data_IF_112114215138
#
_entry.id   IF_112114215138
#
_cell.length_a   1.000
_cell.length_b   1.000
_cell.length_c   1.000
_cell.angle_alpha   90.00
_cell.angle_beta   90.00
_cell.angle_gamma   90.00
#
_symmetry.space_group_name_H-M   'P 1'
#
loop_
_entity.id
_entity.type
_entity.pdbx_description
1 polymer ?
#
# COMPACT_ATOMS: atom_id res chain seq x y z
N UNK A 1 20.15 18.11 6.45
CA UNK A 1 19.46 18.21 5.65
C UNK A 1 18.64 19.44 6.77
N UNK A 2 17.73 20.31 6.06
CA UNK A 2 17.01 21.33 6.71
C UNK A 2 16.02 21.01 7.21
N UNK A 3 15.29 20.51 8.47
CA UNK A 3 13.83 20.04 8.81
C UNK A 3 13.26 20.90 8.25
N UNK A 4 12.28 21.28 7.43
CA UNK A 4 11.30 21.18 7.17
C UNK A 4 10.17 21.71 7.98
N UNK A 5 9.64 22.71 7.76
CA UNK A 5 9.19 22.89 9.52
C UNK A 5 8.08 23.97 9.15
N UNK A 6 6.04 23.20 9.62
CA UNK A 6 4.88 23.80 9.21
C UNK A 6 4.93 24.95 10.24
N UNK A 7 5.00 26.08 9.81
CA UNK A 7 4.50 27.06 10.45
C UNK A 7 3.57 26.87 11.26
N UNK A 8 3.39 27.22 12.82
CA UNK A 8 2.42 27.32 13.49
C UNK A 8 1.98 28.63 13.71
N UNK A 9 0.32 28.22 14.03
CA UNK A 9 -0.62 29.58 13.81
C UNK A 9 -2.19 29.09 14.84
N UNK A 10 -1.94 30.25 15.72
CA UNK A 10 -3.12 30.09 16.13
C UNK A 10 -4.37 29.26 15.94
N UNK A 11 -4.54 29.90 14.41
CA UNK A 11 -6.00 29.02 13.80
C UNK A 11 -5.75 27.95 13.84
N UNK A 12 -4.67 26.53 13.18
CA UNK A 12 -4.46 25.73 13.39
C UNK A 12 -4.42 25.21 15.10
N UNK A 13 -3.59 25.55 15.73
CA UNK A 13 -3.75 25.51 17.05
C UNK A 13 -5.31 25.71 17.54
N UNK A 14 -5.94 26.19 17.50
CA UNK A 14 -7.41 26.09 17.82
C UNK A 14 -7.69 24.68 17.62
N UNK A 15 -7.66 24.48 15.97
CA UNK A 15 -8.46 23.31 15.24
C UNK A 15 -7.79 22.17 16.06
N UNK A 16 -6.48 22.01 16.24
CA UNK A 16 -5.55 20.79 16.89
C UNK A 16 -6.52 20.65 18.58
N UNK A 17 -6.47 21.53 18.77
CA UNK A 17 -7.46 21.65 20.07
C UNK A 17 -8.64 21.44 20.11
N UNK A 18 -9.73 21.85 19.55
CA UNK A 18 -10.56 21.17 19.02
C UNK A 18 -11.68 20.03 18.62
N UNK A 19 -10.27 19.53 17.84
CA UNK A 19 -11.08 18.14 17.39
C UNK A 19 -10.11 17.36 18.59
N UNK A 20 -9.32 17.64 19.54
CA UNK A 20 -8.43 16.62 20.42
C UNK A 20 -9.94 16.30 21.52
N UNK A 21 -10.60 17.81 21.62
CA UNK A 21 -11.80 17.96 23.08
C UNK A 21 -13.22 17.17 22.06
N UNK A 22 -13.56 17.29 20.76
CA UNK A 22 -14.64 16.25 20.22
C UNK A 22 -13.99 15.31 20.28
N UNK A 23 -12.65 14.12 20.10
CA UNK A 23 -12.47 13.09 20.21
C UNK A 23 -12.88 12.52 21.72
N UNK A 24 -12.35 13.48 22.52
CA UNK A 24 -12.83 13.23 24.13
C UNK A 24 -11.67 12.65 24.78
N UNK A 25 -10.04 13.33 24.14
CA UNK A 25 -8.99 12.84 24.47
C UNK A 25 -8.39 13.95 25.59
N UNK A 26 -7.69 13.31 26.28
CA UNK A 26 -6.29 14.01 27.26
C UNK A 26 -5.35 14.51 26.30
N UNK A 27 -4.52 15.61 26.76
CA UNK A 27 -3.46 15.69 26.15
C UNK A 27 -2.26 14.60 26.47
N UNK A 28 -2.43 14.18 27.25
CA UNK A 28 -1.76 13.08 27.76
C UNK A 28 -1.90 11.43 26.71
N UNK A 29 -3.32 11.65 26.37
CA UNK A 29 -3.37 10.50 25.32
C UNK A 29 -3.40 10.94 23.85
N UNK A 30 -3.53 12.10 23.78
CA UNK A 30 -3.00 12.71 22.19
C UNK A 30 -1.85 12.41 21.60
N UNK A 31 -0.75 13.33 23.11
CA UNK A 31 0.81 12.75 22.94
C UNK A 31 1.24 11.80 22.58
N UNK A 32 0.73 11.12 23.47
CA UNK A 32 0.93 9.37 23.24
C UNK A 32 0.33 8.61 22.21
N UNK A 33 -0.65 8.95 21.44
CA UNK A 33 -1.05 8.19 19.83
C UNK A 33 -0.60 8.81 19.03
N UNK A 34 0.24 10.10 19.40
CA UNK A 34 1.21 10.71 17.98
C UNK A 34 2.35 10.72 18.30
N UNK A 35 2.94 9.91 19.15
CA UNK A 35 4.45 9.35 19.38
C UNK A 35 5.28 11.32 19.92
N UNK A 36 4.58 11.43 20.34
CA UNK A 36 5.26 12.73 21.12
C UNK A 36 5.23 13.32 22.20
N UNK A 37 6.17 13.73 23.43
CA UNK A 37 5.63 14.30 24.53
C UNK A 37 4.71 15.30 25.12
N UNK A 38 4.60 14.99 26.45
CA UNK A 38 3.08 16.01 26.51
C UNK A 38 2.90 17.34 26.65
N UNK A 39 4.36 17.87 26.73
CA UNK A 39 4.94 19.50 26.75
C UNK A 39 5.03 19.60 25.33
N UNK A 40 5.04 19.10 24.50
CA UNK A 40 5.27 19.06 22.49
C UNK A 40 3.60 19.11 22.15
N UNK A 41 3.28 18.69 22.54
CA UNK A 41 1.47 18.62 22.07
C UNK A 41 0.99 19.56 22.24
N UNK A 42 1.06 20.15 24.30
CA UNK A 42 0.95 21.25 24.36
C UNK A 42 0.98 22.44 23.55
N UNK A 43 2.62 22.54 22.86
CA UNK A 43 3.16 23.58 22.39
C UNK A 43 2.39 23.59 20.86
N UNK A 44 1.92 22.22 20.29
CA UNK A 44 1.40 22.70 19.23
C UNK A 44 -0.24 23.43 19.52
N UNK A 45 -0.82 23.25 20.53
CA UNK A 45 -2.09 23.67 20.87
C UNK A 45 -2.15 25.58 21.44
N UNK A 46 -0.48 25.79 21.61
CA UNK A 46 -0.15 26.96 21.89
C UNK A 46 0.33 27.70 20.61
N UNK A 47 -0.14 27.21 19.18
CA UNK A 47 0.41 27.56 17.78
C UNK A 47 1.93 27.45 17.49
N UNK A 48 2.58 26.93 18.28
CA UNK A 48 4.17 27.00 17.86
C UNK A 48 4.39 26.10 16.80
N UNK A 49 5.83 26.03 15.90
CA UNK A 49 5.60 25.64 14.79
C UNK A 49 5.79 23.70 15.05
N UNK A 50 5.30 22.82 14.06
CA UNK A 50 5.18 21.65 14.01
C UNK A 50 6.43 21.40 13.14
N UNK A 51 6.99 19.99 13.49
CA UNK A 51 8.41 19.64 12.70
C UNK A 51 7.41 18.51 11.35
N UNK A 52 7.34 18.88 10.23
CA UNK A 52 7.25 17.87 9.26
C UNK A 52 6.86 16.54 9.48
N UNK A 53 8.04 15.87 9.87
CA UNK A 53 8.00 14.19 10.42
C UNK A 53 7.09 14.02 11.58
N UNK A 54 6.79 15.31 12.48
CA UNK A 54 5.82 14.70 13.34
C UNK A 54 4.52 15.08 13.12
N UNK A 55 4.22 15.57 11.70
CA UNK A 55 2.85 16.05 11.58
C UNK A 55 1.70 14.97 11.12
N UNK A 56 2.58 13.59 10.31
CA UNK A 56 1.96 12.09 10.41
C UNK A 56 1.61 11.57 11.71
N UNK A 57 1.88 11.67 12.83
CA UNK A 57 1.62 11.54 14.32
C UNK A 57 0.73 11.93 14.67
N UNK A 58 0.28 14.15 14.71
CA UNK A 58 -0.56 14.49 14.86
C UNK A 58 -1.79 13.69 14.11
N UNK A 59 -1.77 14.40 12.87
CA UNK A 59 -3.31 13.58 11.91
C UNK A 59 -3.66 12.19 12.44
N UNK A 60 -2.60 11.12 12.89
CA UNK A 60 -3.29 10.12 13.32
C UNK A 60 -3.98 9.89 14.57
N UNK A 61 -3.02 10.62 15.64
CA UNK A 61 -4.12 11.50 17.02
C UNK A 61 -5.35 11.52 16.79
N UNK A 62 -5.58 12.81 15.86
CA UNK A 62 -6.48 13.44 15.13
C UNK A 62 -8.04 13.00 14.55
N UNK A 63 -7.35 11.76 13.90
CA UNK A 63 -8.24 10.71 12.55
C UNK A 63 -8.71 12.18 11.95
N UNK A 64 -7.21 12.59 11.08
CA UNK A 64 -7.33 13.72 10.53
C UNK A 64 -6.54 13.00 8.68
N UNK A 65 -7.03 13.03 7.66
CA UNK A 65 -6.32 12.70 6.76
C UNK A 65 -4.83 13.85 6.60
N UNK A 66 -5.06 15.15 6.71
CA UNK A 66 -4.11 15.91 6.32
C UNK A 66 -3.88 17.03 7.78
N UNK A 67 -3.17 18.22 7.88
CA UNK A 67 -3.14 18.95 8.64
C UNK A 67 -4.16 20.22 8.10
N UNK A 68 -5.36 20.46 8.82
CA UNK A 68 -6.22 21.63 8.43
C UNK A 68 -5.07 23.10 7.87
N UNK A 69 -5.90 23.77 7.10
CA UNK A 69 -5.30 24.74 6.46
C UNK A 69 -3.57 24.78 5.50
N UNK A 70 -3.63 24.02 5.48
CA UNK A 70 -2.78 23.53 4.41
C UNK A 70 -2.89 23.71 2.67
N UNK A 71 -3.85 24.78 2.31
CA UNK A 71 -4.48 25.71 1.26
C UNK A 71 -3.27 26.26 0.99
N UNK A 72 -1.87 25.49 0.69
CA UNK A 72 -0.93 25.76 -0.34
C UNK A 72 -1.48 25.04 -0.93
N UNK A 73 -1.87 24.67 -2.39
CA UNK A 73 -2.84 23.69 -3.31
C UNK A 73 -1.15 22.92 -3.68
N UNK A 74 -1.12 22.31 -2.64
CA UNK A 74 -0.19 20.69 -3.34
C UNK A 74 -1.52 19.38 -3.29
N UNK A 75 -0.51 19.96 -4.90
CA UNK A 75 -1.98 18.87 -5.49
C UNK A 75 -1.74 17.78 -4.90
N UNK A 76 -2.76 16.85 -4.18
CA UNK A 76 -2.68 15.55 -3.34
C UNK A 76 -2.70 14.19 -4.30
N UNK A 77 -3.08 14.44 -5.68
CA UNK A 77 -2.85 13.60 -6.69
C UNK A 77 -1.65 13.03 -6.99
N UNK A 78 -1.37 12.01 -7.45
CA UNK A 78 -0.63 11.44 -7.14
C UNK A 78 0.37 11.65 -8.62
N UNK A 79 1.30 12.25 -8.99
CA UNK A 79 1.98 12.85 -10.04
C UNK A 79 2.86 11.84 -10.83
N UNK A 80 1.43 11.60 -11.98
CA UNK A 80 2.63 10.67 -12.75
C UNK A 80 4.48 11.20 -13.31
N UNK A 81 4.40 12.63 -13.37
CA UNK A 81 6.19 12.59 -13.62
C UNK A 81 7.04 12.28 -12.52
N UNK A 82 6.62 12.51 -11.40
CA UNK A 82 7.28 12.32 -10.36
C UNK A 82 7.73 10.66 -10.30
N UNK A 83 6.45 9.67 -10.82
CA UNK A 83 6.96 8.55 -10.21
C UNK A 83 7.63 7.87 -11.61
N UNK A 84 7.96 8.49 -13.21
CA UNK A 84 8.61 7.98 -13.69
C UNK A 84 9.61 7.84 -13.47
N UNK A 85 10.79 7.85 -12.59
CA UNK A 85 11.92 7.59 -12.28
C UNK A 85 12.22 6.52 -10.56
N UNK A 86 10.75 6.49 -10.48
CA UNK A 86 10.44 5.23 -9.28
C UNK A 86 11.51 3.79 -9.78
N UNK A 87 12.15 2.80 -8.74
CA UNK A 87 12.74 2.11 -9.00
C UNK A 87 11.96 0.72 -9.53
N UNK A 88 10.47 0.91 -9.45
CA UNK A 88 9.78 0.04 -10.08
C UNK A 88 8.70 0.71 -11.10
N UNK A 89 8.86 2.03 -11.66
CA UNK A 89 8.31 1.94 -12.80
C UNK A 89 8.50 1.50 -14.11
N UNK A 90 7.39 0.66 -14.45
CA UNK A 90 7.30 -0.07 -15.98
C UNK A 90 7.69 0.32 -17.36
N UNK A 91 8.00 0.38 -17.62
CA UNK A 91 8.23 1.13 -19.31
C UNK A 91 6.88 -0.02 -19.60
N UNK A 92 6.68 -1.45 -19.71
CA UNK A 92 5.96 -1.95 -20.23
C UNK A 92 5.05 -1.81 -20.09
N UNK A 93 4.67 -1.58 -18.69
CA UNK A 93 2.84 -1.33 -18.35
C UNK A 93 2.81 -0.04 -18.74
N UNK A 94 3.64 1.35 -18.61
CA UNK A 94 2.85 2.30 -19.43
C UNK A 94 2.82 2.25 -21.16
N UNK A 95 3.52 1.68 -21.97
CA UNK A 95 3.41 1.65 -22.89
C UNK A 95 2.14 0.84 -23.51
N UNK A 96 1.80 -0.38 -22.91
CA UNK A 96 0.90 -0.99 -23.07
C UNK A 96 -0.38 -1.03 -22.42
N UNK A 97 -0.43 -0.11 -21.46
CA UNK A 97 -1.73 -0.38 -20.42
C UNK A 97 -1.78 1.48 -19.71
N UNK A 98 -1.07 2.40 -20.15
CA UNK A 98 -0.89 3.29 -19.93
C UNK A 98 -0.54 4.10 -18.59
N UNK A 99 -0.22 5.44 -18.59
CA UNK A 99 0.65 5.22 -17.53
C UNK A 99 0.25 5.49 -15.97
N UNK A 100 -1.22 4.99 -16.12
CA UNK A 100 -1.89 4.89 -14.79
C UNK A 100 -1.34 3.71 -14.39
N UNK A 101 -1.59 2.41 -15.01
CA UNK A 101 -0.88 1.08 -14.85
C UNK A 101 0.68 1.25 -14.49
N UNK A 102 1.32 1.54 -15.15
CA UNK A 102 2.48 2.16 -14.68
C UNK A 102 2.64 2.63 -13.46
N UNK A 103 1.83 3.55 -12.86
CA UNK A 103 1.88 4.26 -11.17
C UNK A 103 1.32 3.31 -10.59
N UNK A 104 0.34 2.57 -10.67
CA UNK A 104 -0.43 1.51 -9.79
C UNK A 104 1.00 0.11 -9.40
N UNK A 105 1.27 -0.04 -10.12
CA UNK A 105 2.25 -1.10 -9.73
C UNK A 105 3.60 -0.59 -9.05
N UNK A 106 4.12 0.78 -9.95
CA UNK A 106 4.64 1.38 -8.96
C UNK A 106 4.86 1.89 -7.85
N UNK A 107 3.56 2.60 -6.64
CA UNK A 107 3.22 2.43 -5.73
C UNK A 107 2.64 1.48 -5.28
N UNK A 108 1.69 0.29 -5.53
CA UNK A 108 1.25 -0.83 -4.79
C UNK A 108 2.29 -1.60 -4.44
N UNK A 109 3.30 -1.83 -5.57
CA UNK A 109 4.39 -2.80 -5.05
C UNK A 109 5.07 -2.34 -3.64
N UNK A 110 5.34 -0.57 -3.65
CA UNK A 110 6.15 -0.28 -2.56
C UNK A 110 4.99 -0.53 -1.05
N UNK A 111 3.40 -0.25 -1.04
CA UNK A 111 2.81 -0.68 0.09
C UNK A 111 2.91 -2.37 0.26
N UNK A 112 2.47 -3.04 -0.69
CA UNK A 112 2.80 -4.33 -0.61
C UNK A 112 4.00 -5.01 -0.12
N UNK A 113 4.80 -4.40 -0.50
CA UNK A 113 6.09 -4.96 -0.01
C UNK A 113 6.30 -4.46 1.38
N UNK A 114 6.10 -3.36 2.29
CA UNK A 114 6.12 -2.85 3.26
C UNK A 114 5.27 -3.90 4.00
N UNK A 115 4.18 -4.28 3.62
CA UNK A 115 3.16 -5.05 4.34
C UNK A 115 3.54 -6.47 4.59
N UNK A 116 4.15 -6.95 3.32
CA UNK A 116 5.04 -8.25 3.92
C UNK A 116 6.11 -8.17 4.40
N UNK A 117 6.30 -7.07 4.83
CA UNK A 117 7.99 -6.87 5.60
C UNK A 117 7.23 -7.49 7.49
N UNK A 118 6.34 -6.28 7.35
CA UNK A 118 5.72 -6.31 8.92
C UNK A 118 5.16 -7.22 9.40
N UNK A 119 4.00 -8.11 8.21
CA UNK A 119 4.03 -9.34 8.69
C UNK A 119 4.80 -10.38 9.03
N UNK A 120 6.09 -10.45 7.80
CA UNK A 120 6.92 -11.19 8.28
C UNK A 120 7.41 -10.43 9.63
N UNK A 121 7.95 -9.69 9.87
CA UNK A 121 8.36 -8.93 11.04
C UNK A 121 7.87 -9.82 12.40
N UNK A 122 6.48 -9.58 12.43
CA UNK A 122 5.20 -9.81 13.60
C UNK A 122 5.58 -11.44 13.67
N UNK A 123 5.39 -12.29 12.56
CA UNK A 123 5.61 -13.89 12.41
C UNK A 123 6.95 -14.10 12.77
N UNK A 124 8.33 -13.44 13.11
CA UNK A 124 9.74 -13.89 13.42
C UNK A 124 9.45 -13.74 14.96
N UNK A 125 8.24 -13.32 15.18
CA UNK A 125 8.50 -13.28 16.82
C UNK A 125 7.65 -14.29 17.44
N UNK A 126 6.47 -15.23 16.71
CA UNK A 126 5.92 -16.58 16.79
C UNK A 126 6.56 -17.97 16.91
N UNK A 127 6.58 -18.67 17.42
CA UNK A 127 6.89 -19.83 16.91
C UNK A 127 6.65 -20.58 15.70
N UNK A 128 7.87 -21.26 14.99
CA UNK A 128 7.80 -21.64 13.89
C UNK A 128 6.52 -22.49 13.68
N UNK A 129 5.99 -22.46 12.31
CA UNK A 129 4.95 -23.00 11.73
C UNK A 129 3.46 -22.06 12.29
N UNK A 130 3.28 -20.71 12.43
CA UNK A 130 3.05 -20.19 12.77
C UNK A 130 2.45 -19.31 11.24
N UNK A 131 1.15 -18.43 11.13
CA UNK A 131 0.97 -18.32 9.91
C UNK A 131 0.00 -16.75 10.07
N UNK A 132 -0.11 -15.91 9.28
CA UNK A 132 -0.81 -14.62 9.88
C UNK A 132 -1.79 -14.60 10.51
N UNK A 133 -3.02 -15.48 10.11
CA UNK A 133 -4.40 -15.46 10.90
C UNK A 133 -3.91 -15.49 12.33
N UNK A 134 -2.95 -15.36 12.94
CA UNK A 134 -2.70 -16.31 14.26
C UNK A 134 -2.07 -14.39 14.71
N UNK A 135 -1.79 -13.44 14.33
CA UNK A 135 -1.22 -12.32 14.62
C UNK A 135 -2.42 -11.18 15.39
N UNK A 136 -1.96 -10.94 15.86
CA UNK A 136 -3.22 -9.46 16.39
C UNK A 136 -2.93 -8.32 15.60
N UNK A 137 -2.31 -7.95 14.81
CA UNK A 137 -2.61 -7.49 13.44
C UNK A 137 -1.80 -7.73 12.32
N UNK A 138 -2.87 -7.92 11.24
CA UNK A 138 -1.60 -8.64 9.74
C UNK A 138 -2.60 -7.65 8.63
N UNK A 139 -1.77 -7.40 8.25
CA UNK A 139 -2.05 -6.55 6.87
C UNK A 139 -2.81 -6.53 6.08
N UNK A 140 -1.92 -8.74 5.65
CA UNK A 140 -2.41 -9.25 4.56
C UNK A 140 -3.43 -10.39 4.78
N UNK A 141 -3.73 -10.68 6.37
CA UNK A 141 -5.13 -11.88 6.39
C UNK A 141 -6.28 -11.44 5.66
N UNK A 142 -6.43 -10.00 5.23
CA UNK A 142 -7.80 -9.92 4.81
C UNK A 142 -7.79 -9.91 3.04
N UNK A 143 -6.75 -9.51 2.77
CA UNK A 143 -6.01 -9.35 1.39
C UNK A 143 -6.09 -10.65 0.44
N UNK A 144 -5.71 -12.10 1.03
CA UNK A 144 -5.04 -13.01 1.06
C UNK A 144 -6.07 -13.52 0.63
N UNK A 145 -6.48 -14.67 0.06
CA UNK A 145 -7.33 -15.77 -0.45
C UNK A 145 -7.82 -16.96 0.67
N UNK A 146 -8.84 -16.50 1.38
CA UNK A 146 -9.31 -17.38 2.81
C UNK A 146 -9.07 -18.68 2.76
N UNK A 147 -9.15 -19.72 1.61
CA UNK A 147 -9.01 -21.02 1.78
C UNK A 147 -7.95 -21.52 2.02
N UNK A 148 -6.44 -20.79 2.30
CA UNK A 148 -5.78 -21.00 2.48
C UNK A 148 -4.43 -20.26 3.68
N UNK A 149 -5.30 -19.52 4.50
CA UNK A 149 -5.19 -19.20 5.21
C UNK A 149 -3.91 -19.30 6.31
N UNK A 150 -4.30 -20.98 6.48
CA UNK A 150 -3.03 -21.58 7.56
C UNK A 150 -1.87 -21.38 6.71
N UNK A 151 -1.51 -21.82 5.57
CA UNK A 151 -0.14 -21.91 5.05
C UNK A 151 0.80 -20.56 4.57
N UNK A 152 0.19 -19.51 4.73
CA UNK A 152 0.51 -18.18 5.25
C UNK A 152 1.16 -17.67 5.98
N UNK A 153 2.62 -18.44 5.92
CA UNK A 153 3.36 -18.53 6.67
C UNK A 153 4.75 -17.61 6.95
N UNK A 154 5.36 -17.43 7.48
CA UNK A 154 7.15 -16.65 7.37
C UNK A 154 7.41 -16.94 5.73
N UNK A 155 7.75 -18.72 5.80
CA UNK A 155 8.43 -18.58 4.58
C UNK A 155 7.73 -18.63 2.95
N UNK A 156 6.47 -18.48 2.91
CA UNK A 156 5.12 -17.93 2.40
C UNK A 156 5.78 -16.56 1.82
N UNK A 157 5.02 -15.54 2.92
CA UNK A 157 5.42 -14.29 3.01
C UNK A 157 6.87 -13.84 2.01
N UNK A 158 8.20 -14.94 2.92
CA UNK A 158 9.41 -14.72 2.53
C UNK A 158 9.27 -14.89 0.66
N UNK A 159 9.25 -16.01 0.38
CA UNK A 159 8.68 -16.31 -1.04
C UNK A 159 7.97 -15.03 -1.77
N UNK A 160 6.95 -14.63 -1.42
CA UNK A 160 5.82 -13.66 -1.88
C UNK A 160 6.95 -11.96 -1.92
N UNK A 161 7.65 -11.73 -0.79
CA UNK A 161 8.78 -10.95 -0.66
C UNK A 161 9.82 -10.37 -1.99
N UNK A 162 10.62 -11.97 -2.19
CA UNK A 162 12.01 -12.05 -3.35
C UNK A 162 11.12 -12.23 -4.72
N UNK A 163 9.83 -13.00 -5.00
CA UNK A 163 8.40 -12.89 -6.32
C UNK A 163 8.78 -11.47 -6.47
N UNK A 164 8.22 -10.37 -5.46
CA UNK A 164 7.97 -8.88 -5.96
C UNK A 164 9.25 -8.18 -5.98
N UNK A 165 9.96 -8.46 -5.46
CA UNK A 165 11.34 -7.83 -5.71
C UNK A 165 11.54 -8.15 -6.99
N UNK A 166 11.96 -9.31 -7.63
CA UNK A 166 11.92 -9.57 -9.04
C UNK A 166 11.50 -8.85 -10.28
N UNK A 167 9.42 -9.12 -9.78
CA UNK A 167 9.06 -8.23 -10.40
C UNK A 167 9.50 -6.42 -10.48
N UNK A 168 9.43 -5.99 -9.41
CA UNK A 168 9.79 -4.84 -9.60
C UNK A 168 11.10 -4.37 -9.87
N UNK A 169 12.49 -5.40 -10.28
CA UNK A 169 13.51 -5.67 -10.89
C UNK A 169 12.87 -5.59 -12.41
N UNK A 170 12.54 -6.86 -13.06
CA UNK A 170 12.12 -7.08 -14.64
C UNK A 170 11.03 -5.32 -15.13
N UNK A 171 10.35 -4.45 -13.99
CA UNK A 171 9.79 -3.42 -14.59
C UNK A 171 11.10 -2.50 -15.08
N UNK A 172 11.80 -2.23 -13.63
CA UNK A 172 12.73 -1.08 -13.86
C UNK A 172 13.53 -1.69 -14.97
N UNK A 173 13.76 -2.80 -15.34
CA UNK A 173 14.79 -3.44 -16.79
C UNK A 173 13.87 -3.03 -17.93
N UNK A 174 12.63 -2.59 -18.14
CA UNK A 174 11.80 -2.90 -18.91
C UNK A 174 11.27 -3.86 -19.48
N UNK A 175 11.25 -4.73 -19.14
CA UNK A 175 10.87 -6.54 -19.56
C UNK A 175 9.67 -6.41 -19.41
N UNK A 176 9.04 -6.92 -19.76
CA UNK A 176 7.42 -7.32 -20.24
C UNK A 176 6.82 -7.87 -18.76
N UNK A 177 6.09 -7.75 -18.05
CA UNK A 177 5.03 -8.00 -17.23
C UNK A 177 4.59 -8.78 -16.78
N UNK A 178 4.32 -9.91 -17.89
CA UNK A 178 3.61 -11.10 -18.28
C UNK A 178 3.39 -12.03 -17.07
N UNK A 179 2.48 -12.43 -16.05
CA UNK A 179 2.46 -13.33 -14.84
C UNK A 179 2.74 -14.61 -15.74
N UNK A 180 4.01 -15.54 -15.08
CA UNK A 180 4.38 -17.01 -15.43
C UNK A 180 3.58 -17.90 -14.07
N UNK A 181 3.14 -17.69 -13.26
CA UNK A 181 3.01 -18.06 -11.89
C UNK A 181 1.51 -17.34 -11.13
N UNK A 182 0.62 -18.06 -10.41
CA UNK A 182 -0.51 -17.94 -9.44
C UNK A 182 0.18 -16.45 -8.85
N UNK A 183 1.19 -16.90 -8.22
CA UNK A 183 2.00 -16.33 -7.06
C UNK A 183 2.36 -14.82 -7.74
N UNK A 184 2.85 -14.66 -9.02
CA UNK A 184 2.76 -13.56 -10.02
C UNK A 184 1.28 -12.86 -10.16
N UNK A 185 0.53 -13.44 -10.40
CA UNK A 185 -0.80 -12.80 -10.75
C UNK A 185 -1.48 -11.91 -9.36
N UNK A 186 -1.42 -12.67 -8.05
CA UNK A 186 -1.52 -12.62 -7.26
C UNK A 186 -1.22 -11.13 -6.35
N UNK A 187 0.60 -11.05 -6.74
CA UNK A 187 0.74 -10.03 -6.62
C UNK A 187 0.47 -8.87 -7.34
N UNK A 188 0.32 -9.15 -8.35
CA UNK A 188 -0.26 -8.00 -9.59
C UNK A 188 -1.37 -7.36 -8.82
N UNK A 189 -2.24 -8.48 -8.64
CA UNK A 189 -3.37 -8.03 -7.99
C UNK A 189 -3.97 -7.56 -7.06
N UNK A 190 -2.72 -7.99 -6.26
CA UNK A 190 -3.10 -7.00 -4.69
C UNK A 190 -1.97 -5.99 -4.97
N UNK A 191 -0.93 -5.77 -5.95
CA UNK A 191 -0.40 -4.24 -5.90
C UNK A 191 -1.46 -3.29 -6.29
N UNK A 192 -2.30 -3.78 -7.63
CA UNK A 192 -3.39 -3.32 -8.13
C UNK A 192 -4.34 -2.16 -6.78
N UNK A 193 -4.93 -3.44 -6.12
CA UNK A 193 -5.46 -3.48 -4.69
C UNK A 193 -5.16 -2.29 -3.53
N UNK A 194 -3.55 -1.99 -4.04
CA UNK A 194 -3.28 -1.38 -3.01
C UNK A 194 -3.50 0.39 -3.25
N UNK A 195 -2.13 -0.07 -4.64
CA UNK A 195 -2.76 1.46 -5.66
C UNK A 195 -4.28 2.14 -5.36
N UNK A 196 -5.18 0.95 -6.31
CA UNK A 196 -6.50 1.96 -5.77
C UNK A 196 -7.22 2.67 -4.81
N UNK A 197 -6.85 2.28 -3.54
CA UNK A 197 -6.86 2.64 -2.59
C UNK A 197 -6.49 4.07 -2.00
N UNK A 198 -5.11 3.48 -2.41
CA UNK A 198 -4.05 4.97 -2.25
C UNK A 198 -4.40 6.15 -3.64
N UNK A 199 -5.23 5.93 -4.38
CA UNK A 199 -5.46 6.78 -5.50
C UNK A 199 -6.92 7.40 -5.48
N UNK A 200 -7.12 6.34 -4.56
CA UNK A 200 -8.76 7.24 -3.91
C UNK A 200 -9.05 8.14 -3.17
N UNK A 201 -7.86 7.97 -2.07
CA UNK A 201 -7.56 8.90 -1.32
C UNK A 201 -6.73 9.87 -1.34
N UNK A 202 -5.86 9.80 -2.30
CA UNK A 202 -4.88 10.92 -3.14
C UNK A 202 -5.63 11.73 -3.73
N UNK A 203 -6.68 11.59 -4.10
CA UNK A 203 -8.14 12.10 -5.20
C UNK A 203 -7.65 12.37 -6.39
N UNK A 204 -6.70 11.25 -6.32
CA UNK A 204 -6.99 10.72 -8.49
C UNK A 204 -5.35 10.92 -8.87
N UNK A 205 -4.98 10.65 -9.91
CA UNK A 205 -3.50 10.42 -10.78
C UNK A 205 -3.69 12.11 -11.24
N UNK A 206 -2.57 12.54 -11.16
CA UNK A 206 -2.49 14.06 -11.81
C UNK A 206 -1.28 13.87 -13.11
N UNK A 207 -1.05 14.11 -14.46
CA UNK A 207 -0.71 13.98 -15.54
C UNK A 207 -1.06 12.95 -16.42
N UNK A 208 -2.15 12.39 -15.99
CA UNK A 208 -2.69 11.22 -17.41
C UNK A 208 -3.08 12.04 -18.55
N UNK A 209 -3.46 11.68 -19.49
CA UNK A 209 -3.70 12.05 -20.66
C UNK A 209 -5.03 11.71 -20.98
N UNK A 210 -6.04 12.33 -21.61
CA UNK A 210 -7.54 11.73 -22.07
C UNK A 210 -7.79 10.24 -22.61
N UNK A 211 -5.77 9.59 -23.12
CA UNK A 211 -6.19 8.74 -24.05
C UNK A 211 -5.58 7.62 -22.84
N UNK A 212 -5.23 7.95 -21.70
CA UNK A 212 -4.10 7.05 -20.75
C UNK A 212 -5.09 5.51 -20.22
N UNK A 213 -6.08 4.86 -20.71
CA UNK A 213 -6.56 3.69 -20.60
C UNK A 213 -7.47 4.08 -19.20
N UNK A 214 -8.73 3.28 -18.94
CA UNK A 214 -9.32 3.60 -17.89
C UNK A 214 -8.02 2.89 -16.32
N UNK A 215 -7.95 3.41 -15.44
CA UNK A 215 -6.91 2.97 -14.50
C UNK A 215 -7.41 1.74 -13.70
N UNK A 216 -8.82 1.48 -13.64
CA UNK A 216 -9.79 0.67 -13.65
C UNK A 216 -9.40 -0.47 -14.36
N UNK A 217 -8.99 -1.87 -13.61
CA UNK A 217 -9.11 -2.93 -14.53
C UNK A 217 -7.67 -3.26 -15.34
N UNK A 218 -6.32 -2.57 -15.44
CA UNK A 218 -5.49 -2.87 -16.34
C UNK A 218 -4.90 -4.43 -15.90
N UNK A 219 -4.88 -4.43 -14.50
CA UNK A 219 -4.17 -6.25 -14.42
C UNK A 219 -5.18 -7.44 -14.89
N UNK A 220 -6.68 -6.83 -15.58
CA UNK A 220 -7.11 -7.79 -15.89
C UNK A 220 -7.04 -8.27 -17.21
N UNK A 221 -6.97 -6.54 -17.95
CA UNK A 221 -6.27 -6.74 -19.24
C UNK A 221 -4.71 -7.74 -19.58
N UNK A 222 -4.05 -7.41 -18.79
CA UNK A 222 -3.04 -7.79 -18.45
C UNK A 222 -3.21 -9.60 -18.13
N UNK A 223 -3.84 -9.95 -17.40
CA UNK A 223 -4.44 -11.28 -17.93
C UNK A 223 -4.94 -12.26 -18.81
N UNK A 224 -5.59 -11.09 -19.34
CA UNK A 224 -6.75 -11.96 -20.70
C UNK A 224 -7.70 -12.83 -20.06
N UNK A 225 -8.08 -12.59 -18.32
CA UNK A 225 -8.89 -13.36 -18.04
C UNK A 225 -9.39 -12.58 -16.34
N UNK A 226 -10.02 -13.39 -15.49
CA UNK A 226 -10.57 -13.00 -14.38
C UNK A 226 -10.40 -14.33 -13.39
N UNK A 227 -9.47 -14.99 -13.38
CA UNK A 227 -9.57 -16.32 -13.13
C UNK A 227 -8.79 -16.16 -11.22
N UNK A 228 -8.31 -15.59 -11.18
CA UNK A 228 -7.52 -14.75 -10.03
C UNK A 228 -8.94 -14.65 -9.00
N UNK A 229 -9.70 -13.79 -9.78
CA UNK A 229 -11.19 -13.52 -8.68
C UNK A 229 -12.30 -14.92 -8.81
N UNK A 230 -12.19 -15.85 -9.95
CA UNK A 230 -13.05 -16.80 -10.31
C UNK A 230 -12.26 -18.11 -9.02
N UNK A 231 -11.46 -18.27 -8.94
CA UNK A 231 -11.21 -19.00 -8.35
C UNK A 231 -10.69 -18.53 -6.69
N UNK A 232 -10.01 -17.88 -6.81
CA UNK A 232 -9.47 -17.49 -5.43
C UNK A 232 -10.39 -16.52 -4.50
N UNK A 233 -11.38 -15.70 -5.06
CA UNK A 233 -11.84 -14.71 -4.32
C UNK A 233 -13.72 -15.11 -4.48
N UNK A 234 -14.00 -16.40 -5.30
CA UNK A 234 -15.72 -16.14 -5.51
C UNK A 234 -16.06 -17.91 -4.45
N UNK A 235 -15.71 -17.83 -3.24
CA UNK A 235 -15.84 -18.62 -2.65
C UNK A 235 -16.12 -20.12 -3.05
N UNK A 236 -15.09 -20.50 -4.29
CA UNK A 236 -14.70 -21.92 -5.21
C UNK A 236 -14.05 -22.71 -4.18
N UNK A 237 -14.25 -23.99 -3.13
CA UNK A 237 -13.15 -24.67 -3.03
C UNK A 237 -12.37 -25.47 -3.59
N UNK A 238 -11.17 -25.04 -3.96
CA UNK A 238 -9.53 -25.45 -5.21
C UNK A 238 -9.82 -26.84 -4.42
N UNK A 239 -9.14 -28.02 -5.06
CA UNK A 239 -8.57 -29.06 -4.31
C UNK A 239 -7.22 -29.27 -5.52
N UNK A 240 -6.59 -30.06 -4.45
CA UNK A 240 -5.07 -30.30 -5.25
C UNK A 240 -4.64 -30.60 -6.77
N UNK A 241 -5.74 -30.90 -7.47
CA UNK A 241 -5.13 -30.91 -9.10
C UNK A 241 -5.91 -29.35 -9.83
N UNK A 242 -6.25 -28.56 -9.20
CA UNK A 242 -6.61 -27.16 -9.83
C UNK A 242 -5.44 -26.14 -9.79
N UNK A 243 -5.10 -25.59 -10.64
CA UNK A 243 -3.93 -24.88 -10.78
C UNK A 243 -3.71 -23.68 -10.16
N UNK A 244 -4.94 -23.48 -9.57
CA UNK A 244 -4.93 -21.85 -8.33
C UNK A 244 -4.89 -22.63 -7.10
N UNK A 245 -4.21 -23.89 -6.77
CA UNK A 245 -4.77 -24.38 -5.57
C UNK A 245 -2.93 -24.05 -4.85
N UNK A 246 -3.05 -23.54 -3.65
CA UNK A 246 -1.70 -23.24 -3.04
C UNK A 246 -0.50 -23.94 -3.30
N UNK A 247 -0.53 -25.22 -3.09
CA UNK A 247 0.39 -26.43 -3.91
C UNK A 247 1.27 -25.52 -5.40
N UNK A 248 0.68 -25.14 -5.82
CA UNK A 248 0.77 -24.73 -7.65
C UNK A 248 1.75 -23.18 -7.42
N UNK A 249 1.05 -22.11 -6.47
CA UNK A 249 1.06 -21.22 -6.69
C UNK A 249 2.70 -20.53 -6.83
N UNK A 250 3.83 -21.65 -6.53
CA UNK A 250 5.01 -20.99 -6.90
C UNK A 250 5.37 -21.47 -8.41
N UNK A 251 4.81 -22.46 -8.99
CA UNK A 251 4.94 -23.24 -10.20
C UNK A 251 4.81 -22.34 -11.37
N UNK A 252 5.99 -22.24 -12.17
CA UNK A 252 5.69 -21.47 -13.40
C UNK A 252 5.10 -22.19 -14.54
N UNK A 253 3.85 -22.13 -14.94
CA UNK A 253 2.94 -23.12 -15.48
C UNK A 253 1.92 -21.54 -16.32
N UNK A 254 2.08 -20.99 -16.37
CA UNK A 254 1.88 -19.84 -17.40
C UNK A 254 2.30 -19.52 -18.46
N UNK A 255 2.49 -18.79 -19.73
CA UNK A 255 2.95 -18.53 -20.54
C UNK A 255 4.69 -19.17 -20.53
N UNK A 256 4.58 -20.25 -20.72
CA UNK A 256 5.86 -20.84 -20.22
C UNK A 256 6.35 -21.27 -21.67
N UNK A 257 6.31 -20.35 -23.52
CA UNK A 257 7.09 -20.83 -23.97
C UNK A 257 8.90 -20.50 -24.10
#
# INVERSE_FOLDING_TARGET
>A
MAQKIVQGNEALAGKIKFRRNELGLTIEEAASRAGVGTKTWSRYEAGESIRRDKCKGICKALNWKGLPDQDGEEDSRISVQEYRNHEAWSRFLENEYGAGAAISFATGSDILLDQIEEDMTALACMPAGSHIGQLDVSWLCESLPDQFLMQYDYLFLYQMKCTLRKMRLRANNGLAMTAHSVMEELLLYLCYEEASVLVELSGGISGLEEDDGDFEEWVFDLFDDMDIISFLYSDVYLDSDDTYHFSHWGDQQFYTD
#
